data_IF_321864859083
#
_entry.id   IF_321864859083
#
_cell.length_a   1.000
_cell.length_b   1.000
_cell.length_c   1.000
_cell.angle_alpha   90.00
_cell.angle_beta   90.00
_cell.angle_gamma   90.00
#
_symmetry.space_group_name_H-M   'P 1'
#
loop_
_entity.id
_entity.type
_entity.pdbx_description
1 polymer ?
#
# COMPACT_ATOMS: atom_id res chain seq x y z
N UNK A 1 16.97 -2.86 -5.89
CA UNK A 1 16.77 -3.23 -5.05
C UNK A 1 16.84 -1.90 -4.10
N UNK A 2 15.76 -1.49 -3.27
CA UNK A 2 15.08 0.00 -2.63
C UNK A 2 15.86 -0.46 -0.72
N UNK A 3 16.72 0.26 -0.59
CA UNK A 3 17.04 0.06 0.78
C UNK A 3 16.03 1.02 1.66
N UNK A 4 16.20 0.10 2.91
CA UNK A 4 15.26 0.93 3.73
C UNK A 4 15.88 2.51 4.29
N UNK A 5 14.86 3.50 4.36
CA UNK A 5 15.58 4.57 4.42
C UNK A 5 16.16 4.46 5.96
N UNK A 6 16.86 5.44 6.88
CA UNK A 6 17.43 5.53 8.00
C UNK A 6 16.19 6.25 9.30
N UNK A 7 15.46 4.83 9.55
CA UNK A 7 14.39 5.19 10.36
C UNK A 7 14.29 4.74 12.03
N UNK A 8 14.40 5.39 12.85
CA UNK A 8 14.55 4.74 14.26
C UNK A 8 14.09 3.71 14.67
N UNK A 9 14.40 2.77 15.80
CA UNK A 9 13.41 2.25 16.52
C UNK A 9 11.82 2.44 17.16
N UNK A 10 11.21 1.84 17.15
CA UNK A 10 10.34 2.62 18.15
C UNK A 10 9.07 3.55 17.23
N UNK A 11 9.10 3.33 16.07
CA UNK A 11 8.10 4.59 15.27
C UNK A 11 6.89 4.08 15.53
N UNK A 12 6.63 2.68 15.39
CA UNK A 12 5.29 1.88 15.27
C UNK A 12 4.40 2.17 16.89
N UNK A 13 3.56 2.69 16.99
CA UNK A 13 2.93 2.40 18.20
C UNK A 13 1.88 1.47 18.28
N UNK A 14 1.24 1.12 19.40
CA UNK A 14 0.27 -0.13 19.34
C UNK A 14 -0.95 0.57 18.62
N UNK A 15 -1.20 -0.79 17.43
CA UNK A 15 -2.36 -0.43 16.33
C UNK A 15 -1.79 0.81 15.22
N UNK A 16 -0.37 0.76 14.96
CA UNK A 16 -0.12 1.42 13.80
C UNK A 16 -0.46 0.44 12.62
N UNK A 17 -0.65 1.73 11.85
CA UNK A 17 -0.63 1.35 10.07
C UNK A 17 0.56 1.43 9.58
N UNK A 18 1.13 0.47 9.00
CA UNK A 18 2.63 0.95 7.73
C UNK A 18 2.05 1.00 6.40
N UNK A 19 2.45 2.19 5.66
CA UNK A 19 1.30 1.87 4.35
C UNK A 19 2.71 2.39 3.73
N UNK A 20 3.32 1.09 2.51
CA UNK A 20 4.27 1.42 1.59
C UNK A 20 3.70 1.73 0.15
N UNK A 21 4.15 2.80 -0.57
CA UNK A 21 3.71 3.04 -1.95
C UNK A 21 4.15 1.91 -3.35
N UNK A 22 4.99 1.29 -2.74
CA UNK A 22 5.64 0.19 -3.37
C UNK A 22 4.77 -1.10 -3.43
N UNK A 23 4.60 -1.81 -4.22
CA UNK A 23 3.33 -3.32 -4.22
C UNK A 23 3.90 -4.20 -5.02
N UNK A 24 3.19 -5.43 -4.53
CA UNK A 24 3.77 -6.59 -5.70
C UNK A 24 4.16 -7.43 -4.39
N UNK A 25 5.59 -6.91 -4.03
CA UNK A 25 6.61 -7.93 -3.52
C UNK A 25 6.88 -7.21 -2.06
N UNK A 26 6.96 -8.03 -0.78
CA UNK A 26 7.46 -7.12 0.74
C UNK A 26 8.71 -6.22 0.56
N UNK A 27 8.61 -5.09 0.67
CA UNK A 27 9.81 -4.10 0.79
C UNK A 27 10.39 -4.45 2.20
N UNK A 28 11.74 -3.77 1.86
CA UNK A 28 12.57 -3.76 3.40
C UNK A 28 11.68 -2.64 4.60
N UNK A 29 11.04 -1.62 3.88
CA UNK A 29 10.34 -1.18 4.79
C UNK A 29 9.17 -1.55 5.58
N UNK A 30 8.53 -3.01 5.05
CA UNK A 30 7.27 -3.59 4.76
C UNK A 30 7.92 -4.52 6.18
N UNK A 31 9.04 -5.40 5.80
CA UNK A 31 9.89 -6.21 6.66
C UNK A 31 10.01 -4.87 7.76
N UNK A 32 10.59 -4.08 7.83
CA UNK A 32 10.90 -3.38 9.15
C UNK A 32 9.64 -2.97 9.79
N UNK A 33 8.42 -2.85 9.52
CA UNK A 33 7.34 -2.27 10.33
C UNK A 33 6.96 -3.54 11.05
N UNK A 34 6.73 -4.44 10.71
CA UNK A 34 6.60 -5.91 10.69
C UNK A 34 7.65 -6.14 11.72
N UNK A 35 8.66 -6.15 11.87
CA UNK A 35 10.12 -6.46 12.99
C UNK A 35 9.52 -5.07 14.16
N UNK A 36 9.49 -4.13 13.73
CA UNK A 36 9.18 -3.12 14.84
C UNK A 36 7.61 -3.00 15.18
N UNK A 37 6.67 -4.04 15.22
CA UNK A 37 5.42 -4.39 15.70
C UNK A 37 4.01 -3.53 14.79
N UNK A 38 4.46 -2.80 13.95
CA UNK A 38 2.98 -2.58 13.55
C UNK A 38 2.06 -3.38 13.57
N UNK A 39 1.21 -2.76 13.71
CA UNK A 39 -0.17 -3.65 13.62
C UNK A 39 -0.80 -4.25 12.52
N UNK A 40 -0.99 -3.19 11.47
CA UNK A 40 -1.40 -3.42 10.21
C UNK A 40 0.04 -3.08 9.31
N UNK A 41 -0.02 -3.68 8.16
CA UNK A 41 0.93 -3.15 6.89
C UNK A 41 0.22 -3.57 5.90
N UNK A 42 0.16 -2.55 5.25
CA UNK A 42 -0.19 -2.75 3.69
C UNK A 42 0.90 -1.83 2.61
N UNK A 43 0.92 -2.12 1.43
CA UNK A 43 0.97 -2.04 0.32
C UNK A 43 0.24 -0.66 -1.08
N UNK A 44 1.12 -0.38 -1.61
CA UNK A 44 0.47 0.65 -2.63
C UNK A 44 -0.24 0.24 -3.84
N UNK A 45 -0.96 -1.09 -3.84
CA UNK A 45 -1.27 -1.57 -4.59
C UNK A 45 -2.68 -1.21 -4.36
N UNK A 46 -3.70 -0.75 -3.25
CA UNK A 46 -4.86 0.00 -3.39
C UNK A 46 -4.34 1.30 -3.82
N UNK A 47 -3.71 2.42 -3.80
CA UNK A 47 -3.23 3.63 -4.19
C UNK A 47 -3.11 3.59 -5.76
N UNK A 48 -2.54 2.85 -5.85
CA UNK A 48 -2.60 2.43 -7.72
C UNK A 48 -3.63 2.46 -8.30
N UNK A 49 -5.02 1.14 -7.53
CA UNK A 49 -5.67 1.21 -8.43
C UNK A 49 -6.92 2.46 -8.16
N UNK A 50 -7.07 3.02 -6.78
CA UNK A 50 -7.61 4.25 -6.58
C UNK A 50 -7.00 5.24 -7.36
N UNK A 51 -6.36 5.71 -7.50
CA UNK A 51 -5.68 6.98 -8.34
C UNK A 51 -6.40 6.70 -9.57
N UNK A 52 -6.21 5.75 -10.15
CA UNK A 52 -6.75 4.81 -11.41
C UNK A 52 -8.20 5.71 -11.65
N UNK A 53 -8.92 5.35 -10.94
CA UNK A 53 -10.32 5.32 -10.28
C UNK A 53 -10.62 6.22 -10.25
N UNK A 54 -9.72 7.47 -9.80
CA UNK A 54 -10.04 9.26 -9.75
C UNK A 54 -10.08 9.51 -11.04
N UNK A 55 -8.74 9.27 -11.65
CA UNK A 55 -8.63 9.80 -13.06
C UNK A 55 -9.74 9.56 -13.84
N UNK A 56 -10.13 7.84 -14.01
CA UNK A 56 -11.16 7.77 -14.84
C UNK A 56 -12.85 8.58 -15.11
N UNK A 57 -12.42 8.86 -13.35
CA UNK A 57 -13.72 9.75 -13.20
C UNK A 57 -13.81 11.16 -13.34
N UNK A 58 -12.73 11.76 -13.80
CA UNK A 58 -12.35 13.26 -13.97
C UNK A 58 -12.79 12.78 -15.90
N UNK A 59 -12.43 11.43 -16.43
CA UNK A 59 -12.61 11.82 -17.61
C UNK A 59 -14.03 11.20 -18.41
N UNK A 60 -14.62 10.43 -17.59
CA UNK A 60 -16.00 9.45 -17.79
C UNK A 60 -16.89 9.86 -17.18
N UNK A 61 -16.78 10.70 -16.20
CA UNK A 61 -17.88 10.90 -15.57
C UNK A 61 -18.50 9.98 -14.71
N UNK A 62 -17.71 8.57 -14.73
CA UNK A 62 -18.25 7.59 -13.77
C UNK A 62 -17.19 7.31 -13.19
N UNK A 63 -17.96 6.75 -11.32
CA UNK A 63 -17.08 5.78 -10.49
C UNK A 63 -16.75 4.69 -10.59
N UNK A 64 -15.47 4.28 -11.02
CA UNK A 64 -15.70 3.01 -10.91
C UNK A 64 -15.59 2.27 -9.82
N UNK A 65 -16.00 1.08 -10.20
CA UNK A 65 -16.24 -0.34 -8.93
C UNK A 65 -14.77 -0.79 -8.55
N UNK A 66 -14.16 -0.43 -7.52
CA UNK A 66 -12.46 -0.80 -7.50
C UNK A 66 -12.49 -2.43 -7.32
N UNK A 67 -12.74 -2.57 -5.92
CA UNK A 67 -13.45 -3.97 -5.84
C UNK A 67 -12.30 -5.22 -6.32
N UNK A 68 -13.50 -5.28 -7.12
CA UNK A 68 -13.15 -6.70 -8.21
C UNK A 68 -11.84 -6.45 -8.80
N UNK A 69 -11.41 -5.47 -9.39
CA UNK A 69 -10.02 -5.01 -10.10
C UNK A 69 -8.93 -5.67 -9.16
N UNK A 70 -8.87 -4.29 -7.75
CA UNK A 70 -8.27 -5.43 -6.90
C UNK A 70 -7.56 -6.69 -6.56
N UNK A 71 -8.97 -6.66 -6.35
CA UNK A 71 -8.96 -8.26 -5.57
C UNK A 71 -7.96 -9.50 -7.01
N UNK A 72 -8.59 -9.30 -8.38
CA UNK A 72 -7.60 -9.80 -9.65
C UNK A 72 -6.47 -9.77 -9.25
N UNK A 73 -6.09 -8.07 -9.37
CA UNK A 73 -4.72 -7.90 -8.96
C UNK A 73 -3.73 -8.21 -8.06
N UNK A 74 -4.32 -8.89 -6.60
CA UNK A 74 -4.01 -9.47 -5.82
C UNK A 74 -3.32 -10.68 -6.36
N UNK A 75 -4.00 -11.32 -7.27
CA UNK A 75 -3.89 -13.12 -7.66
C UNK A 75 -2.97 -12.81 -8.33
N UNK A 76 -2.39 -12.11 -9.29
CA UNK A 76 -1.46 -12.25 -10.26
C UNK A 76 0.01 -11.92 -9.69
#
# INVERSE_FOLDING_TARGET
TGQLPPLPDGLFKPGALAYDMMYGKETPFMAFARQQGAAIIADGLGMLVEQAAISFGLWRKVRPNTAPILAALRQQ
#
